data_IF_282825044725
#
_entry.id   IF_282825044725
#
_cell.length_a   1.000
_cell.length_b   1.000
_cell.length_c   1.000
_cell.angle_alpha   90.00
_cell.angle_beta   90.00
_cell.angle_gamma   90.00
#
_symmetry.space_group_name_H-M   'P 1'
#
loop_
_entity.id
_entity.type
_entity.pdbx_description
1 polymer ?
#
# COMPACT_ATOMS: atom_id res chain seq x y z
N UNK A 1 2.22 4.14 7.32
CA UNK A 1 2.25 5.51 6.65
C UNK A 1 1.74 5.12 4.89
N UNK A 2 3.34 5.45 4.52
CA UNK A 2 3.20 4.93 2.91
C UNK A 2 2.36 4.44 2.36
N UNK A 3 1.65 2.90 2.45
CA UNK A 3 0.98 2.64 1.37
C UNK A 3 -0.24 3.21 1.63
N UNK A 4 -0.40 3.29 2.56
CA UNK A 4 -2.19 3.93 3.24
C UNK A 4 -2.51 4.94 2.31
N UNK A 5 -1.66 6.29 2.22
CA UNK A 5 -1.62 7.25 1.56
C UNK A 5 -1.85 7.06 -0.14
N UNK A 6 -0.92 5.90 -0.39
CA UNK A 6 -0.89 5.86 -2.04
C UNK A 6 -2.46 5.13 -2.54
N UNK A 7 -2.61 4.44 -1.66
CA UNK A 7 -4.00 3.51 -2.04
C UNK A 7 -5.15 4.12 -1.52
N UNK A 8 -5.11 5.16 -0.92
CA UNK A 8 -6.01 6.27 -0.30
C UNK A 8 -6.36 7.17 -1.94
N UNK A 9 -5.09 7.92 -2.03
CA UNK A 9 -4.81 8.43 -3.27
C UNK A 9 -5.89 7.98 -4.71
N UNK A 10 -5.14 6.17 -5.03
CA UNK A 10 -5.19 5.54 -5.44
C UNK A 10 -7.50 5.29 -5.74
N UNK A 11 -7.94 5.37 -4.70
CA UNK A 11 -9.34 5.04 -4.42
C UNK A 11 -10.08 6.36 -4.65
N UNK A 12 -9.32 7.65 -4.01
CA UNK A 12 -9.89 9.11 -4.62
C UNK A 12 -9.78 8.85 -6.16
N UNK A 13 -8.91 8.86 -7.05
CA UNK A 13 -9.12 8.68 -8.36
C UNK A 13 -9.93 7.91 -9.34
N UNK A 14 -9.74 6.55 -8.42
CA UNK A 14 -11.25 5.56 -8.70
C UNK A 14 -12.53 5.97 -8.84
N UNK A 15 -12.65 7.59 -7.59
CA UNK A 15 -13.98 7.92 -7.41
C UNK A 15 -14.48 8.75 -8.71
N UNK A 16 -13.21 9.92 -9.04
CA UNK A 16 -13.25 11.28 -10.16
C UNK A 16 -13.55 10.29 -11.45
N UNK A 17 -12.44 8.64 -11.44
CA UNK A 17 -12.78 8.00 -12.36
C UNK A 17 -14.20 8.20 -12.63
N UNK A 18 -14.82 7.86 -12.08
CA UNK A 18 -16.44 7.13 -11.89
C UNK A 18 -16.99 8.27 -12.01
N UNK A 19 -17.24 9.19 -11.53
CA UNK A 19 -18.25 10.66 -11.43
C UNK A 19 -17.88 10.99 -12.45
N UNK A 20 -16.79 11.26 -13.25
CA UNK A 20 -16.19 12.02 -14.74
C UNK A 20 -16.12 11.17 -16.00
N UNK A 21 -15.57 10.23 -15.92
CA UNK A 21 -15.35 8.93 -17.55
C UNK A 21 -17.38 8.63 -17.33
N UNK A 22 -17.71 7.84 -16.38
CA UNK A 22 -19.04 7.17 -16.56
C UNK A 22 -20.14 8.01 -16.46
N UNK A 23 -20.11 9.79 -15.69
CA UNK A 23 -21.29 10.43 -15.74
C UNK A 23 -22.56 9.98 -15.20
N UNK A 24 -23.39 9.59 -15.98
CA UNK A 24 -25.02 9.27 -15.32
C UNK A 24 -24.70 8.07 -15.55
N UNK A 25 -24.20 6.85 -16.02
CA UNK A 25 -24.23 5.63 -16.34
C UNK A 25 -22.99 5.25 -14.49
N UNK A 26 -22.67 5.62 -13.77
CA UNK A 26 -21.95 5.49 -12.93
C UNK A 26 -22.72 5.78 -11.82
N UNK A 27 -22.53 4.66 -10.78
CA UNK A 27 -23.43 4.41 -9.33
C UNK A 27 -22.37 5.74 -8.48
N UNK A 28 -23.06 6.56 -8.11
CA UNK A 28 -22.67 7.81 -7.23
C UNK A 28 -21.82 6.85 -6.00
N UNK A 29 -20.87 6.86 -5.41
CA UNK A 29 -20.05 6.56 -3.92
C UNK A 29 -21.20 7.04 -2.58
N UNK A 30 -21.15 5.94 -2.13
CA UNK A 30 -22.19 5.87 -0.90
C UNK A 30 -21.33 5.53 0.28
N UNK A 31 -22.33 6.58 1.65
CA UNK A 31 -21.14 6.68 2.36
C UNK A 31 -20.45 4.80 3.20
N UNK A 32 -21.85 4.00 2.55
CA UNK A 32 -21.11 3.04 3.13
C UNK A 32 -20.09 2.09 1.97
N UNK A 33 -20.16 2.19 1.04
CA UNK A 33 -19.41 2.10 0.22
C UNK A 33 -17.86 2.56 0.11
N UNK A 34 -18.01 3.95 0.62
CA UNK A 34 -16.63 4.67 1.10
C UNK A 34 -16.25 3.95 2.18
N UNK A 35 -17.14 3.80 3.66
CA UNK A 35 -16.26 2.61 4.48
C UNK A 35 -15.54 1.68 4.41
N UNK A 36 -16.43 1.20 3.46
CA UNK A 36 -15.86 -0.48 3.07
C UNK A 36 -14.22 -0.13 2.27
N UNK A 37 -14.36 0.50 1.55
CA UNK A 37 -12.91 0.94 0.71
C UNK A 37 -11.79 0.88 1.82
N UNK A 38 -12.35 2.23 2.37
CA UNK A 38 -11.09 2.24 3.57
C UNK A 38 -10.88 1.20 4.37
N UNK A 39 -11.66 0.64 4.99
CA UNK A 39 -11.32 -0.93 5.63
C UNK A 39 -10.52 -1.27 4.52
N UNK A 40 -10.82 -2.17 3.75
CA UNK A 40 -9.70 -2.35 3.00
C UNK A 40 -8.10 -1.78 2.79
N UNK A 41 -7.83 -1.15 2.31
CA UNK A 41 -7.10 0.07 2.34
C UNK A 41 -6.02 -0.02 3.76
N UNK A 42 -6.95 -0.26 4.86
CA UNK A 42 -6.41 -0.21 6.14
C UNK A 42 -5.46 -1.67 5.90
N UNK A 43 -6.86 -2.74 5.71
CA UNK A 43 -6.02 -4.22 6.30
C UNK A 43 -4.70 -4.76 4.82
N UNK A 44 -5.03 -3.98 4.00
CA UNK A 44 -3.68 -4.05 2.98
C UNK A 44 -2.51 -3.20 3.10
N UNK A 45 -2.84 -2.28 3.57
CA UNK A 45 -1.94 -1.51 4.34
C UNK A 45 -0.88 -1.86 5.05
N UNK A 46 -1.77 -2.59 6.51
CA UNK A 46 -1.21 -3.54 8.00
C UNK A 46 -0.93 -4.90 7.23
N UNK A 47 -1.50 -5.55 6.03
CA UNK A 47 -0.65 -6.65 6.30
C UNK A 47 0.56 -6.49 5.34
N UNK A 48 0.68 -5.85 4.81
CA UNK A 48 2.41 -5.96 3.99
C UNK A 48 3.22 -4.97 5.42
N UNK A 49 2.72 -4.11 6.03
CA UNK A 49 3.56 -3.57 6.80
C UNK A 49 3.94 -4.59 7.74
N UNK A 50 3.08 -5.69 8.46
CA UNK A 50 3.15 -6.41 9.22
C UNK A 50 4.14 -8.17 8.80
N UNK A 51 4.16 -8.15 7.24
CA UNK A 51 5.05 -9.35 6.83
C UNK A 51 6.34 -9.31 7.17
N UNK A 52 7.29 -8.10 7.29
CA UNK A 52 8.53 -8.33 8.34
C UNK A 52 8.67 -8.90 9.44
N UNK A 53 7.44 -8.54 10.38
CA UNK A 53 7.46 -8.85 11.66
C UNK A 53 7.66 -10.50 11.76
N UNK A 54 6.58 -11.24 11.06
CA UNK A 54 6.61 -12.37 10.33
C UNK A 54 7.66 -13.13 9.96
N UNK A 55 8.45 -11.96 9.97
CA UNK A 55 10.08 -12.49 8.88
C UNK A 55 10.31 -12.97 7.35
N UNK A 56 9.10 -12.31 7.17
CA UNK A 56 9.35 -12.24 5.54
C UNK A 56 10.34 -10.83 5.32
N UNK A 57 11.15 -10.45 5.13
CA UNK A 57 11.92 -9.33 5.30
C UNK A 57 12.28 -8.91 6.49
N UNK A 58 13.17 -7.54 6.97
CA UNK A 58 13.30 -7.30 8.10
C UNK A 58 13.47 -6.12 8.37
N UNK A 59 13.43 -5.20 9.44
CA UNK A 59 13.31 -3.84 9.46
C UNK A 59 14.56 -3.48 10.27
N UNK A 60 15.26 -2.89 9.84
CA UNK A 60 17.13 -2.78 10.11
C UNK A 60 16.78 -1.09 10.18
N UNK A 61 18.04 -0.39 11.36
CA UNK A 61 18.27 0.99 11.03
C UNK A 61 19.55 1.01 10.01
N UNK A 62 18.67 2.26 9.02
CA UNK A 62 19.57 2.68 7.90
C UNK A 62 20.95 3.15 8.54
N UNK A 63 21.55 3.52 7.69
CA UNK A 63 22.73 4.03 7.57
C UNK A 63 23.30 5.02 8.20
N UNK A 64 22.87 6.32 8.52
CA UNK A 64 22.64 7.26 9.01
C UNK A 64 22.76 7.08 11.13
N UNK A 65 21.87 5.45 11.28
CA UNK A 65 21.26 5.27 12.82
C UNK A 65 20.50 5.88 13.64
N UNK A 66 19.83 6.84 12.80
CA UNK A 66 18.92 7.67 13.27
C UNK A 66 17.24 7.68 13.15
N UNK A 67 17.21 6.56 12.10
CA UNK A 67 16.06 5.93 11.39
C UNK A 67 15.97 4.88 11.18
N UNK A 68 14.89 3.58 11.01
CA UNK A 68 14.79 2.62 10.72
C UNK A 68 13.59 2.28 9.85
N UNK A 69 14.24 1.19 8.48
CA UNK A 69 13.77 1.12 7.21
C UNK A 69 13.83 -0.53 6.87
N UNK A 70 12.76 -0.35 5.89
CA UNK A 70 13.32 -2.55 5.24
C UNK A 70 14.04 -2.64 5.07
N UNK A 71 14.87 -3.56 5.05
CA UNK A 71 16.45 -3.82 4.91
C UNK A 71 16.31 -4.48 3.45
N UNK A 72 16.92 -3.41 2.30
CA UNK A 72 16.93 -3.59 1.38
C UNK A 72 19.05 -3.60 1.01
N UNK A 73 19.77 -3.56 1.80
CA UNK A 73 21.16 -4.37 2.07
C UNK A 73 21.29 -5.77 1.30
N UNK A 74 20.67 -6.68 2.22
CA UNK A 74 20.87 -7.94 2.28
C UNK A 74 20.67 -8.56 1.05
N UNK A 75 21.17 -9.30 0.60
CA UNK A 75 20.79 -9.74 -0.97
C UNK A 75 20.29 -10.94 -1.03
N UNK A 76 19.34 -11.81 0.27
CA UNK A 76 19.31 -13.37 0.27
C UNK A 76 17.89 -12.57 -0.34
N UNK A 77 17.48 -13.90 -1.38
CA UNK A 77 16.41 -14.38 -2.15
C UNK A 77 15.71 -13.81 -1.24
N UNK A 78 14.98 -14.21 0.14
CA UNK A 78 14.13 -14.09 0.81
C UNK A 78 13.62 -12.84 1.25
N UNK A 79 14.96 -11.93 1.51
CA UNK A 79 14.60 -10.70 1.50
C UNK A 79 14.31 -9.65 0.22
N UNK A 80 14.75 -10.38 -0.56
CA UNK A 80 14.81 -9.22 -1.73
C UNK A 80 13.36 -9.32 -2.22
N UNK A 81 12.98 -10.45 -2.26
CA UNK A 81 11.29 -10.89 -2.61
C UNK A 81 10.66 -9.99 -2.08
N UNK A 82 10.61 -9.87 -0.76
CA UNK A 82 9.49 -9.09 0.18
C UNK A 82 9.86 -7.44 -0.50
N UNK A 83 10.95 -7.08 -0.82
CA UNK A 83 11.32 -6.14 -1.56
C UNK A 83 10.79 -5.23 -2.35
N UNK A 84 10.84 -6.26 -3.50
CA UNK A 84 10.29 -6.55 -4.98
C UNK A 84 8.93 -6.54 -4.70
N UNK A 85 8.14 -7.16 -4.33
CA UNK A 85 6.41 -7.84 -4.18
C UNK A 85 6.14 -5.97 -3.53
N UNK A 86 6.78 -5.62 -2.20
CA UNK A 86 6.24 -4.50 -1.51
C UNK A 86 6.12 -3.18 -2.66
N UNK A 87 7.47 -3.07 -3.44
CA UNK A 87 7.88 -1.90 -4.37
C UNK A 87 7.03 -2.23 -5.50
N UNK A 88 6.35 -3.55 -6.32
CA UNK A 88 5.52 -3.49 -7.20
C UNK A 88 4.04 -3.40 -6.67
N UNK A 89 3.46 -3.64 -5.45
CA UNK A 89 2.28 -4.11 -5.32
C UNK A 89 1.85 -2.67 -4.15
N UNK A 90 2.90 -2.10 -3.34
CA UNK A 90 2.50 -0.82 -2.90
C UNK A 90 2.85 0.23 -3.49
N UNK A 91 3.55 0.53 -4.73
CA UNK A 91 4.54 1.49 -5.57
C UNK A 91 3.34 1.76 -6.82
N UNK A 92 3.82 0.25 -7.64
CA UNK A 92 3.88 0.68 -9.40
C UNK A 92 2.43 0.01 -9.89
N UNK A 93 1.87 -0.72 -8.37
CA UNK A 93 0.23 -0.93 -9.37
C UNK A 93 -0.90 -0.05 -9.34
N UNK A 94 -0.98 0.64 -7.90
CA UNK A 94 -2.05 2.00 -7.49
C UNK A 94 -1.55 3.30 -8.77
#
# INVERSE_FOLDING_TARGET
>A
FGCGSIYTMMMIAFDRYNVIVKGLAGKPLTIKGALFRIFMIWTVSTAWTVAPLFGWGKYTPEGNLTACGTDYLTKDWFTRSYVMVYASVGFYTP
#
